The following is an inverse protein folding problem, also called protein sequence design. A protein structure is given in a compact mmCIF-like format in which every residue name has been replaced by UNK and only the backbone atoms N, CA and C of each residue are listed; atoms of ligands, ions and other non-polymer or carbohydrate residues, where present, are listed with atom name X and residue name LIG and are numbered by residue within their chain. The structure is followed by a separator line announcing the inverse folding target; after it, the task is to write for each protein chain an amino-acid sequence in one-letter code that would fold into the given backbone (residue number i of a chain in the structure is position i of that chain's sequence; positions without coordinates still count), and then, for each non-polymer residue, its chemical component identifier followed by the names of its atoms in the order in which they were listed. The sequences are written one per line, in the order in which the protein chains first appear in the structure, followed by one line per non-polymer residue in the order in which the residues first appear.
data_IF_605665509739
#
_entry.id   IF_605665509739
#
_cell.length_a   1.000
_cell.length_b   1.000
_cell.length_c   1.000
_cell.angle_alpha   90.00
_cell.angle_beta   90.00
_cell.angle_gamma   90.00
#
_symmetry.space_group_name_H-M   'P 1'
#
loop_
_entity.id
_entity.type
_entity.pdbx_description
1 polymer ?
#
# COMPACT_ATOMS: atom_id res chain seq x y z
N UNK A 1 -21.48 11.48 -53.79
CA UNK A 1 -21.21 10.18 -52.77
C UNK A 1 -21.13 9.09 -52.95
N UNK A 2 -21.95 8.52 -53.34
CA UNK A 2 -22.13 6.84 -53.10
C UNK A 2 -20.13 6.38 -53.86
N UNK A 3 -19.99 7.26 -54.87
CA UNK A 3 -18.96 6.77 -56.16
C UNK A 3 -16.99 6.73 -55.01
N UNK A 4 -17.12 7.47 -53.83
CA UNK A 4 -15.69 8.05 -53.19
C UNK A 4 -16.47 7.01 -52.14
N UNK A 5 -17.06 6.24 -51.40
CA UNK A 5 -17.30 4.99 -50.45
C UNK A 5 -16.74 3.71 -51.63
N UNK A 6 -17.14 3.55 -52.31
CA UNK A 6 -16.67 2.47 -53.13
C UNK A 6 -15.06 2.12 -53.63
N UNK A 7 -15.16 3.45 -53.71
CA UNK A 7 -12.93 3.56 -54.10
C UNK A 7 -12.18 3.63 -53.18
N UNK A 8 -12.75 3.78 -51.70
CA UNK A 8 -12.31 3.02 -50.66
C UNK A 8 -12.49 1.77 -50.13
N UNK A 9 -12.80 1.12 -50.37
CA UNK A 9 -13.44 -0.38 -49.84
C UNK A 9 -12.49 -1.19 -50.81
N UNK A 10 -12.18 -0.87 -51.91
CA UNK A 10 -11.50 -1.54 -52.92
C UNK A 10 -9.97 -1.38 -52.56
N UNK A 11 -9.36 -0.48 -51.63
CA UNK A 11 -7.87 -0.45 -51.28
C UNK A 11 -7.81 -0.89 -49.74
N UNK A 12 -8.47 -1.92 -49.42
CA UNK A 12 -8.43 -2.28 -48.68
C UNK A 12 -7.60 -3.92 -48.33
N UNK A 13 -6.20 -3.72 -48.81
CA UNK A 13 -5.10 -4.66 -48.85
C UNK A 13 -5.12 -5.60 -47.07
N UNK A 14 -5.91 -6.40 -46.68
CA UNK A 14 -6.14 -6.80 -45.50
C UNK A 14 -4.87 -7.12 -44.82
N UNK A 15 -4.45 -7.59 -43.70
CA UNK A 15 -3.49 -8.18 -42.96
C UNK A 15 -3.47 -9.82 -43.22
N UNK A 16 -2.54 -9.99 -43.31
CA UNK A 16 -2.33 -11.78 -43.20
C UNK A 16 -2.76 -12.57 -42.23
N UNK A 17 -3.30 -13.63 -42.29
CA UNK A 17 -3.60 -13.99 -40.82
C UNK A 17 -2.50 -14.54 -40.34
N UNK A 18 -1.28 -14.64 -41.12
CA UNK A 18 0.43 -15.54 -40.09
C UNK A 18 0.83 -13.80 -40.04
N UNK A 19 0.36 -12.53 -40.07
CA UNK A 19 1.31 -11.32 -39.58
C UNK A 19 0.33 -11.34 -37.99
N UNK A 20 -0.96 -11.36 -38.31
CA UNK A 20 -1.53 -11.33 -36.99
C UNK A 20 -1.38 -12.44 -35.39
N UNK A 21 -0.66 -13.71 -36.37
CA UNK A 21 -0.27 -14.49 -35.58
C UNK A 21 0.42 -14.56 -34.70
N UNK A 22 1.89 -14.25 -35.75
CA UNK A 22 2.91 -13.74 -34.88
C UNK A 22 3.25 -12.58 -34.23
N UNK A 23 2.02 -11.54 -33.90
CA UNK A 23 1.97 -10.80 -33.08
C UNK A 23 1.65 -10.84 -31.80
N UNK A 24 0.42 -11.67 -31.75
CA UNK A 24 -0.24 -12.64 -30.50
C UNK A 24 0.66 -13.76 -29.68
N UNK A 25 1.65 -13.97 -30.60
CA UNK A 25 2.65 -14.95 -30.04
C UNK A 25 3.66 -13.67 -29.30
N UNK A 26 4.11 -12.83 -29.68
CA UNK A 26 4.87 -11.59 -29.04
C UNK A 26 4.36 -11.49 -27.93
N UNK A 27 3.11 -10.96 -27.80
CA UNK A 27 2.09 -10.63 -26.67
C UNK A 27 1.83 -11.74 -25.75
N UNK A 28 1.76 -12.72 -26.02
CA UNK A 28 1.99 -14.12 -25.10
C UNK A 28 3.15 -14.39 -24.32
N UNK A 29 3.75 -14.12 -24.83
CA UNK A 29 5.41 -14.51 -24.43
C UNK A 29 6.18 -13.11 -23.48
N UNK A 30 5.71 -11.73 -23.71
CA UNK A 30 5.54 -10.90 -22.99
C UNK A 30 4.93 -10.90 -21.68
N UNK A 31 3.54 -11.16 -21.62
CA UNK A 31 2.50 -11.63 -20.82
C UNK A 31 2.94 -12.02 -19.70
N UNK A 32 3.22 -13.61 -20.21
CA UNK A 32 3.22 -14.79 -19.60
C UNK A 32 4.66 -14.00 -18.15
N UNK A 33 5.12 -13.26 -18.31
CA UNK A 33 6.62 -12.88 -17.95
C UNK A 33 6.29 -11.58 -16.78
N UNK A 34 5.48 -10.71 -17.71
CA UNK A 34 4.57 -9.48 -16.75
C UNK A 34 3.70 -9.23 -15.77
N UNK A 35 2.52 -10.69 -16.65
CA UNK A 35 1.86 -10.55 -15.25
C UNK A 35 2.05 -11.20 -13.81
N UNK A 36 2.62 -11.84 -13.78
CA UNK A 36 3.43 -12.51 -12.52
C UNK A 36 4.18 -11.39 -11.82
N UNK A 37 5.05 -11.26 -12.54
CA UNK A 37 6.27 -9.60 -11.88
C UNK A 37 5.20 -8.24 -11.39
N UNK A 38 4.26 -8.13 -12.14
CA UNK A 38 3.13 -7.06 -11.95
C UNK A 38 2.50 -7.28 -10.34
N UNK A 39 1.67 -8.78 -10.67
CA UNK A 39 1.53 -8.98 -8.98
C UNK A 39 1.92 -9.20 -7.86
N UNK A 40 3.07 -9.19 -7.70
CA UNK A 40 4.64 -9.14 -6.57
C UNK A 40 4.91 -7.63 -6.34
N UNK A 41 4.73 -6.42 -7.59
CA UNK A 41 4.46 -5.21 -7.82
C UNK A 41 3.99 -4.73 -6.86
N UNK A 42 2.22 -4.75 -7.19
CA UNK A 42 1.02 -4.35 -6.58
C UNK A 42 0.98 -4.77 -5.02
N UNK A 43 1.42 -6.07 -4.97
CA UNK A 43 1.64 -6.58 -3.41
C UNK A 43 2.31 -5.36 -2.44
N UNK A 44 3.47 -5.27 -2.90
CA UNK A 44 4.56 -4.70 -2.00
C UNK A 44 4.18 -3.48 -1.66
N UNK A 45 3.46 -3.07 -3.30
CA UNK A 45 3.24 -1.56 -3.02
C UNK A 45 1.97 -1.20 -2.32
N UNK A 46 0.75 -2.34 -1.73
CA UNK A 46 -0.08 -2.00 -0.87
C UNK A 46 0.58 -2.34 0.62
N UNK A 47 1.50 -3.01 0.56
CA UNK A 47 2.08 -2.82 2.02
C UNK A 47 2.99 -2.06 2.09
N UNK A 48 3.53 -1.42 1.36
CA UNK A 48 4.37 -0.38 1.74
C UNK A 48 3.75 0.90 2.16
N UNK A 49 2.04 1.08 1.22
CA UNK A 49 1.09 1.97 1.48
C UNK A 49 0.83 1.77 3.09
N UNK A 50 0.33 0.37 3.70
CA UNK A 50 -0.03 -0.11 4.60
C UNK A 50 1.22 0.79 5.76
N UNK A 51 2.22 0.23 5.59
CA UNK A 51 3.50 0.79 6.49
C UNK A 51 3.31 2.76 7.30
N UNK A 52 3.19 3.41 5.49
CA UNK A 52 3.06 4.56 5.77
C UNK A 52 1.63 4.88 6.24
N UNK A 53 0.63 4.18 6.15
CA UNK A 53 -0.96 4.62 6.75
C UNK A 53 -0.72 4.41 8.34
N UNK A 54 0.17 2.85 8.78
CA UNK A 54 0.12 2.78 10.21
C UNK A 54 1.38 4.42 11.15
N UNK A 55 2.05 4.52 10.70
CA UNK A 55 3.00 5.78 10.89
C UNK A 55 2.27 6.88 11.40
N UNK A 56 0.82 7.19 10.26
CA UNK A 56 0.44 8.55 10.21
C UNK A 56 -0.39 8.56 11.43
N UNK A 57 -1.11 6.83 11.77
CA UNK A 57 -1.89 6.78 12.93
C UNK A 57 -0.99 6.68 13.78
N UNK A 58 0.29 6.27 14.06
CA UNK A 58 0.62 6.48 14.95
C UNK A 58 1.87 8.09 15.67
N UNK A 59 1.76 8.71 14.77
CA UNK A 59 1.96 9.85 14.77
C UNK A 59 0.83 11.01 15.52
N UNK A 60 -0.63 10.77 14.92
CA UNK A 60 -1.80 10.86 15.46
C UNK A 60 -1.91 10.80 16.70
N UNK A 61 -1.73 9.57 16.95
CA UNK A 61 -1.69 9.08 18.32
C UNK A 61 -1.01 9.48 19.56
N UNK A 62 0.74 10.23 19.00
CA UNK A 62 0.97 10.83 19.91
C UNK A 62 0.93 12.04 20.09
N UNK A 63 0.65 12.99 19.26
CA UNK A 63 -0.21 14.08 19.82
C UNK A 63 -1.56 13.79 20.47
N UNK A 64 -1.86 12.99 20.33
CA UNK A 64 -3.58 12.49 21.10
C UNK A 64 -2.94 12.13 22.92
N UNK A 65 -1.92 11.35 22.85
CA UNK A 65 -1.52 11.37 24.56
C UNK A 65 -0.39 12.64 25.14
N UNK A 66 -0.02 13.23 24.02
CA UNK A 66 0.53 14.72 24.80
C UNK A 66 -0.81 15.72 24.83
N UNK A 67 -2.05 15.57 24.50
CA UNK A 67 -2.77 16.69 24.72
C UNK A 67 -4.01 15.82 25.94
N UNK A 68 -3.89 14.39 25.53
CA UNK A 68 -4.86 13.88 26.53
C UNK A 68 -4.13 13.18 27.93
N UNK A 69 -2.76 13.53 28.19
CA UNK A 69 -2.27 13.01 29.15
C UNK A 69 -2.56 12.03 30.10
N UNK A 70 -3.55 11.35 30.17
CA UNK A 70 -4.34 10.74 31.47
C UNK A 70 -4.51 9.48 30.68
N UNK A 71 -4.62 9.49 28.94
CA UNK A 71 -5.19 8.12 28.27
C UNK A 71 -3.94 7.92 27.74
N UNK A 72 -4.48 6.43 27.23
CA UNK A 72 -3.47 5.50 27.25
C UNK A 72 -3.57 4.47 26.27
N UNK A 73 -4.88 4.53 25.42
CA UNK A 73 -5.39 4.48 24.42
C UNK A 73 -6.06 5.22 23.04
N UNK A 74 -5.57 4.97 22.13
CA UNK A 74 -5.84 5.48 20.59
C UNK A 74 -6.54 4.35 19.49
N UNK A 75 -7.63 4.55 19.71
CA UNK A 75 -8.66 3.72 18.63
C UNK A 75 -9.82 3.77 17.31
N UNK A 76 -9.55 3.44 16.47
CA UNK A 76 -10.01 3.26 15.30
C UNK A 76 -11.80 4.03 15.74
N UNK A 77 -12.29 3.27 17.15
CA UNK A 77 -13.44 3.27 17.46
C UNK A 77 -13.70 4.84 18.54
N UNK A 78 -12.79 5.83 18.38
CA UNK A 78 -12.73 6.90 19.16
C UNK A 78 -13.51 8.01 18.74
N UNK A 79 -14.82 8.41 18.86
CA UNK A 79 -15.24 9.36 18.19
C UNK A 79 -15.13 10.59 18.03
N UNK A 80 -13.56 10.60 17.97
CA UNK A 80 -12.66 12.20 17.72
C UNK A 80 -11.65 11.66 17.06
N UNK A 81 -11.51 10.82 16.29
CA UNK A 81 -10.27 10.24 15.45
C UNK A 81 -10.02 11.20 14.23
N UNK A 82 -10.72 11.78 13.80
CA UNK A 82 -11.52 12.57 12.62
C UNK A 82 -10.18 14.25 13.13
N UNK A 83 -9.88 14.07 14.40
CA UNK A 83 -9.47 15.46 14.85
C UNK A 83 -7.82 15.16 14.89
N UNK A 84 -7.63 13.81 14.87
CA UNK A 84 -6.12 13.87 14.60
C UNK A 84 -4.97 13.07 13.19
N UNK A 85 -6.61 12.40 12.89
CA UNK A 85 -6.09 11.87 11.34
C UNK A 85 -7.48 11.79 9.97
N UNK A 86 -6.96 12.43 9.62
CA UNK A 86 -7.97 12.89 8.27
C UNK A 86 -8.25 11.14 7.43
N UNK A 87 -7.13 10.21 7.39
CA UNK A 87 -8.00 9.07 6.87
C UNK A 87 -6.65 7.53 7.42
N UNK A 88 -7.22 6.79 7.22
CA UNK A 88 -6.28 5.53 7.57
C UNK A 88 -6.47 4.84 6.28
N UNK A 89 -6.35 4.93 5.41
CA UNK A 89 -6.08 4.34 4.23
C UNK A 89 -6.61 2.76 4.02
N UNK A 90 -6.34 1.82 3.67
CA UNK A 90 -6.57 0.60 4.09
C UNK A 90 -6.39 0.16 5.21
N UNK A 91 -6.15 0.37 5.93
CA UNK A 91 -6.20 -0.42 7.56
C UNK A 91 -8.17 -0.21 8.09
N UNK A 92 -8.28 -1.38 8.31
CA UNK A 92 -9.65 -1.46 8.76
C UNK A 92 -10.12 -1.58 10.78
N UNK A 93 -8.83 -1.45 10.87
CA UNK A 93 -8.89 -1.49 12.52
C UNK A 93 -7.60 -1.26 13.09
N UNK A 94 -7.46 -0.48 14.29
CA UNK A 94 -6.42 0.01 14.91
C UNK A 94 -6.68 0.09 16.47
N UNK A 95 -5.60 -0.23 17.02
CA UNK A 95 -5.35 0.14 18.42
C UNK A 95 -3.91 0.88 18.97
N UNK A 96 -3.56 1.57 19.44
CA UNK A 96 -2.56 2.19 19.74
C UNK A 96 -2.29 2.61 20.97
N UNK A 97 -1.49 1.66 21.95
CA UNK A 97 -1.41 1.47 23.79
C UNK A 97 -0.04 2.28 24.09
N UNK A 98 -0.31 3.42 24.62
CA UNK A 98 1.07 3.83 25.44
C UNK A 98 1.26 2.92 27.11
N UNK A 99 1.66 2.00 26.29
CA UNK A 99 2.51 0.77 27.65
C UNK A 99 3.72 1.29 28.38
N UNK A 100 4.46 2.52 28.25
CA UNK A 100 4.93 3.20 29.20
C UNK A 100 5.34 5.10 28.39
N UNK A 101 5.60 5.57 29.48
CA UNK A 101 5.64 7.16 29.50
C UNK A 101 6.70 7.14 27.95
N UNK A 102 7.52 6.69 27.62
CA UNK A 102 8.52 6.23 26.20
C UNK A 102 8.33 5.04 25.36
N UNK A 103 6.74 4.33 26.15
CA UNK A 103 6.83 3.13 24.69
C UNK A 103 5.18 2.80 24.69
N UNK A 104 5.50 3.08 22.78
CA UNK A 104 3.92 3.08 22.57
C UNK A 104 3.78 1.86 21.38
N UNK A 105 2.92 1.16 21.83
CA UNK A 105 2.37 -0.18 21.04
C UNK A 105 1.30 0.23 20.05
N UNK A 106 1.23 -0.56 18.53
CA UNK A 106 0.61 -0.20 17.27
C UNK A 106 0.15 -1.56 16.85
N UNK A 107 -0.98 -1.75 17.46
CA UNK A 107 -1.54 -2.79 16.08
C UNK A 107 -2.98 -2.71 15.29
N UNK A 108 -2.62 -3.11 14.36
CA UNK A 108 -3.67 -2.70 12.94
C UNK A 108 -3.69 -4.24 12.16
N UNK A 109 -5.26 -4.32 11.83
CA UNK A 109 -5.47 -5.07 10.58
C UNK A 109 -5.94 -4.41 9.24
N UNK A 110 -5.97 -4.66 8.10
CA UNK A 110 -6.19 -4.55 6.88
C UNK A 110 -6.53 -5.47 5.46
N UNK A 111 -7.74 -5.89 6.59
CA UNK A 111 -8.49 -6.85 5.64
C UNK A 111 -7.66 -8.51 6.10
N UNK A 112 -7.23 -9.08 5.77
CA UNK A 112 -6.57 -10.49 6.42
C UNK A 112 -5.21 -10.01 7.29
N UNK A 113 -4.42 -9.28 7.19
CA UNK A 113 -3.09 -8.65 7.25
C UNK A 113 -3.76 -8.04 8.50
N UNK A 114 -2.47 -8.55 9.71
CA UNK A 114 -2.36 -7.75 10.76
C UNK A 114 -0.69 -7.21 11.19
N UNK A 115 -0.75 -6.24 11.22
CA UNK A 115 0.59 -5.12 11.41
C UNK A 115 0.50 -4.55 13.52
N UNK A 116 1.67 -5.17 13.65
CA UNK A 116 2.32 -4.94 15.10
C UNK A 116 3.52 -4.19 15.01
N UNK A 117 3.36 -2.87 15.99
CA UNK A 117 5.07 -2.34 15.47
C UNK A 117 5.16 -1.76 17.62
N UNK A 118 6.22 -1.48 18.09
CA UNK A 118 6.34 -0.57 19.15
C UNK A 118 7.79 0.41 18.70
N UNK A 119 7.46 1.18 19.77
CA UNK A 119 7.75 3.07 19.44
C UNK A 119 7.41 3.73 17.76
N UNK A 120 8.39 4.46 17.45
CA UNK A 120 7.71 5.23 16.14
C UNK A 120 7.89 4.33 14.96
N UNK A 121 8.58 3.05 15.13
CA UNK A 121 8.72 2.20 14.31
C UNK A 121 7.52 0.87 13.81
N UNK A 122 6.70 1.59 13.16
CA UNK A 122 5.47 0.84 12.79
C UNK A 122 6.21 -0.52 11.43
N UNK A 123 6.33 -1.26 12.44
CA UNK A 123 7.03 -2.70 11.45
C UNK A 123 5.76 -3.85 10.75
N UNK A 124 5.68 -3.91 9.80
CA UNK A 124 4.98 -5.10 10.12
C UNK A 124 5.32 -6.31 10.59
N UNK A 125 4.48 -6.87 11.31
CA UNK A 125 4.58 -7.94 11.88
C UNK A 125 3.42 -8.86 11.05
N UNK A 126 3.69 -9.94 10.44
CA UNK A 126 3.15 -11.00 9.52
C UNK A 126 2.22 -10.77 8.49
N UNK A 127 2.60 -11.06 7.00
CA UNK A 127 1.96 -12.06 6.34
C UNK A 127 2.86 -13.11 5.57
N UNK A 128 2.63 -14.32 5.93
CA UNK A 128 3.21 -15.35 4.71
C UNK A 128 4.60 -15.41 5.22
N UNK A 129 5.29 -15.32 5.94
CA UNK A 129 6.46 -16.10 5.63
C UNK A 129 7.85 -15.23 5.27
N UNK A 130 7.51 -13.66 5.36
CA UNK A 130 8.69 -12.78 5.29
C UNK A 130 9.40 -12.17 6.21
N UNK A 131 9.71 -13.18 7.12
CA UNK A 131 11.08 -12.96 8.07
C UNK A 131 11.73 -11.61 7.62
N UNK A 132 12.06 -10.22 7.00
CA UNK A 132 13.24 -9.55 7.00
C UNK A 132 12.25 -8.12 7.67
N UNK A 133 13.00 -7.86 9.07
CA UNK A 133 14.53 -6.79 8.34
C UNK A 133 14.16 -5.61 7.79
N UNK A 134 13.00 -4.80 7.91
CA UNK A 134 13.32 -3.24 7.61
C UNK A 134 13.84 -2.86 8.79
N UNK A 135 15.19 -2.32 9.22
CA UNK A 135 16.01 -1.84 9.60
C UNK A 135 15.67 -0.30 9.52
N UNK A 136 14.62 0.44 10.42
CA UNK A 136 14.57 1.49 10.62
C UNK A 136 15.59 2.36 10.81
N UNK A 137 16.38 2.67 10.00
CA UNK A 137 17.96 3.50 10.00
C UNK A 137 17.13 4.60 10.88
N UNK A 138 17.76 4.33 12.09
CA UNK A 138 18.34 5.25 13.37
C UNK A 138 18.36 6.61 12.60
N UNK A 139 17.46 7.24 12.76
CA UNK A 139 17.62 9.40 12.72
C UNK A 139 18.78 9.55 12.63
N UNK A 140 19.65 9.67 11.65
CA UNK A 140 20.69 10.12 11.52
C UNK A 140 20.90 11.38 12.91
N UNK A 141 21.40 11.28 14.18
CA UNK A 141 22.14 12.64 15.00
C UNK A 141 23.35 13.26 13.58
N UNK A 142 22.74 14.21 13.42
CA UNK A 142 24.04 15.42 13.53
C UNK A 142 22.98 16.78 13.76
N UNK A 143 23.51 17.91 14.27
CA UNK A 143 25.04 17.85 15.14
C UNK A 143 24.47 19.46 15.65
N UNK A 144 24.17 19.88 16.81
CA UNK A 144 25.06 20.63 17.45
C UNK A 144 24.19 21.03 19.00
#
# INVERSE_FOLDING_TARGET
MKKFIQKKLKNQRGMTLIELLAVIVIIAIIAAIAIPAIGNIIQNSREDALVSDAQNVLAAANVYFAENGSESTFTHENANLTDYLESIGEITSFTVTKASPNTIDFTGTAGNLTFQGEDETAAILSENGRDALAEVAPAAGDGN
#
